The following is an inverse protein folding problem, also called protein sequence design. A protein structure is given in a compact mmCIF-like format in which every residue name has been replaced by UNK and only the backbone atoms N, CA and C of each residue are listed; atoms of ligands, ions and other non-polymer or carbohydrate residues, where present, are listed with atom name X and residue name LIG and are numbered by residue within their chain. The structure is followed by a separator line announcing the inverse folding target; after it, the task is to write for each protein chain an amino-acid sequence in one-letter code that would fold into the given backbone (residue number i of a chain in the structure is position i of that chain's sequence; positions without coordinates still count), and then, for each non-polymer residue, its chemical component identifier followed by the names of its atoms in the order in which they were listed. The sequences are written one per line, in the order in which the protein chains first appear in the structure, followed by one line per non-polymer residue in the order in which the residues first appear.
data_IF_485855996805
#
_entry.id   IF_485855996805
#
_cell.length_a   1.000
_cell.length_b   1.000
_cell.length_c   1.000
_cell.angle_alpha   90.00
_cell.angle_beta   90.00
_cell.angle_gamma   90.00
#
_symmetry.space_group_name_H-M   'P 1'
#
loop_
_entity.id
_entity.type
_entity.pdbx_description
1 polymer ?
#
# COMPACT_ATOMS: atom_id res chain seq x y z
N UNK A 1 -58.75 51.51 -12.62
CA UNK A 1 -58.34 50.43 -11.68
C UNK A 1 -58.98 48.76 -12.56
N UNK A 2 -58.03 48.39 -12.99
CA UNK A 2 -58.44 47.13 -12.88
C UNK A 2 -58.34 45.86 -12.11
N UNK A 3 -59.21 45.46 -12.04
CA UNK A 3 -59.71 43.84 -11.19
C UNK A 3 -59.07 42.69 -11.12
N UNK A 4 -58.07 42.64 -9.91
CA UNK A 4 -57.39 41.76 -9.37
C UNK A 4 -58.61 40.46 -9.12
N UNK A 5 -58.16 39.52 -10.62
CA UNK A 5 -58.47 37.76 -10.52
C UNK A 5 -57.43 37.20 -9.78
N UNK A 6 -58.76 36.85 -8.59
CA UNK A 6 -58.13 35.88 -7.19
C UNK A 6 -57.99 34.41 -7.94
N UNK A 7 -56.59 33.73 -8.05
CA UNK A 7 -56.25 32.63 -8.41
C UNK A 7 -57.03 31.29 -7.50
N UNK A 8 -57.84 31.14 -8.62
CA UNK A 8 -58.28 29.62 -7.47
C UNK A 8 -57.43 28.52 -7.42
N UNK A 9 -57.54 28.17 -5.95
CA UNK A 9 -56.57 27.24 -5.20
C UNK A 9 -57.51 25.90 -6.13
N UNK A 10 -56.44 24.93 -6.59
CA UNK A 10 -57.07 23.76 -7.03
C UNK A 10 -57.54 22.69 -5.74
N UNK A 11 -58.95 22.73 -5.79
CA UNK A 11 -59.65 21.75 -4.60
C UNK A 11 -58.81 20.50 -4.99
N UNK A 12 -57.72 19.42 -4.49
CA UNK A 12 -57.28 18.34 -4.76
C UNK A 12 -57.25 17.70 -2.97
N UNK A 13 -57.73 17.17 -2.73
CA UNK A 13 -56.88 15.94 -1.06
C UNK A 13 -55.55 16.41 -0.95
N UNK A 14 -55.61 17.18 0.60
CA UNK A 14 -54.43 17.28 1.22
C UNK A 14 -53.02 16.33 0.76
N UNK A 15 -51.95 16.42 0.13
CA UNK A 15 -50.53 15.66 0.08
C UNK A 15 -50.65 15.07 1.49
N UNK A 16 -50.56 13.91 1.85
CA UNK A 16 -50.62 13.33 2.73
C UNK A 16 -49.05 13.48 3.00
N UNK A 17 -48.65 13.40 4.56
CA UNK A 17 -47.70 13.99 5.40
C UNK A 17 -46.67 12.91 4.91
N UNK A 18 -45.44 13.32 4.82
CA UNK A 18 -43.97 12.94 4.18
C UNK A 18 -43.53 11.00 5.01
N UNK A 19 -44.42 10.96 6.18
CA UNK A 19 -44.17 10.13 6.93
C UNK A 19 -45.40 8.78 6.52
N UNK A 20 -46.50 9.28 5.66
CA UNK A 20 -47.52 7.82 5.27
C UNK A 20 -47.57 8.45 3.90
N UNK A 21 -46.54 8.72 2.88
CA UNK A 21 -46.50 8.53 1.12
C UNK A 21 -46.84 7.29 1.32
N UNK A 22 -47.51 6.65 0.32
CA UNK A 22 -47.63 5.30 -0.63
C UNK A 22 -46.10 4.86 -0.71
N UNK A 23 -45.37 4.00 -0.61
CA UNK A 23 -44.58 3.19 -0.77
C UNK A 23 -44.60 3.09 -2.19
N UNK A 24 -43.55 3.50 -3.20
CA UNK A 24 -43.47 3.34 -4.66
C UNK A 24 -43.41 1.59 -4.89
N UNK A 25 -44.81 1.15 -5.55
CA UNK A 25 -44.88 -0.56 -5.86
C UNK A 25 -43.61 -1.07 -6.83
N UNK A 26 -42.73 -1.54 -6.23
CA UNK A 26 -41.77 -2.10 -6.97
C UNK A 26 -42.07 -3.49 -7.64
N UNK A 27 -42.27 -4.02 -8.56
CA UNK A 27 -42.61 -5.48 -9.03
C UNK A 27 -41.76 -6.16 -9.25
N UNK A 28 -41.31 -7.39 -8.21
CA UNK A 28 -40.21 -8.19 -7.84
C UNK A 28 -40.54 -8.98 -8.02
N UNK A 29 -40.27 -10.05 -8.99
CA UNK A 29 -40.44 -11.42 -9.41
C UNK A 29 -38.50 -12.12 -8.71
N UNK A 30 -38.22 -12.83 -8.04
CA UNK A 30 -37.70 -13.57 -7.35
C UNK A 30 -37.66 -15.23 -7.79
N UNK A 31 -36.53 -15.75 -7.63
CA UNK A 31 -36.61 -17.15 -7.81
C UNK A 31 -37.22 -17.70 -6.82
N UNK A 32 -37.82 -19.22 -6.93
CA UNK A 32 -38.30 -19.77 -6.46
C UNK A 32 -37.51 -20.06 -4.53
N UNK A 33 -36.40 -20.62 -5.01
CA UNK A 33 -35.35 -20.46 -3.65
C UNK A 33 -35.27 -19.42 -2.99
N UNK A 34 -35.25 -18.48 -3.56
CA UNK A 34 -35.07 -16.98 -3.19
C UNK A 34 -36.06 -16.85 -2.66
N UNK A 35 -37.57 -17.00 -2.64
CA UNK A 35 -38.84 -16.85 -2.34
C UNK A 35 -38.80 -17.52 -0.97
N UNK A 36 -38.30 -19.07 -1.21
CA UNK A 36 -38.37 -19.50 -0.01
C UNK A 36 -37.42 -19.06 1.21
N UNK A 37 -36.31 -18.72 0.78
CA UNK A 37 -35.37 -17.66 1.74
C UNK A 37 -36.17 -16.88 2.29
N UNK A 38 -37.10 -16.27 1.48
CA UNK A 38 -37.31 -14.40 2.22
C UNK A 38 -38.31 -14.62 2.94
N UNK A 39 -39.39 -15.78 2.54
CA UNK A 39 -40.37 -16.37 3.29
C UNK A 39 -39.78 -16.74 4.68
N UNK A 40 -39.20 -17.39 4.80
CA UNK A 40 -38.56 -18.15 6.00
C UNK A 40 -38.20 -17.02 6.84
N UNK A 41 -37.11 -16.08 6.26
CA UNK A 41 -37.01 -15.08 7.21
C UNK A 41 -37.59 -13.77 7.59
N UNK A 42 -38.65 -13.71 6.99
CA UNK A 42 -40.06 -12.62 6.98
C UNK A 42 -40.69 -13.50 8.45
N UNK A 43 -40.90 -14.58 8.14
CA UNK A 43 -41.21 -15.58 9.34
C UNK A 43 -40.76 -15.53 10.66
N UNK A 44 -39.58 -15.23 10.51
CA UNK A 44 -38.42 -15.83 11.76
C UNK A 44 -38.29 -14.03 12.51
N UNK A 45 -38.59 -13.20 11.54
CA UNK A 45 -38.43 -11.83 12.33
C UNK A 45 -39.51 -11.20 12.35
N UNK A 46 -41.01 -11.69 12.34
CA UNK A 46 -42.42 -11.20 12.56
C UNK A 46 -42.73 -10.69 11.47
N UNK A 47 -42.11 -10.67 10.24
CA UNK A 47 -42.70 -9.24 9.27
C UNK A 47 -42.81 -10.26 7.96
N UNK A 48 -43.86 -8.61 7.44
CA UNK A 48 -43.83 -9.52 5.80
C UNK A 48 -42.60 -9.57 5.07
N UNK A 49 -43.22 -10.34 3.70
CA UNK A 49 -41.93 -10.39 2.65
C UNK A 49 -41.15 -9.09 2.56
N UNK A 50 -41.99 -7.96 2.09
CA UNK A 50 -42.15 -6.60 1.58
C UNK A 50 -41.13 -5.61 2.50
N UNK A 51 -41.28 -6.32 3.60
CA UNK A 51 -40.98 -5.45 5.19
C UNK A 51 -39.45 -5.84 4.84
N UNK A 52 -39.46 -7.29 4.98
CA UNK A 52 -38.15 -8.10 5.21
C UNK A 52 -37.34 -7.86 3.90
N UNK A 53 -37.51 -7.15 2.40
CA UNK A 53 -37.16 -7.40 1.38
C UNK A 53 -36.47 -5.40 1.86
N UNK A 54 -37.14 -4.78 2.04
CA UNK A 54 -36.90 -3.54 2.55
C UNK A 54 -35.52 -2.99 3.73
N UNK A 55 -35.98 -3.61 4.52
CA UNK A 55 -35.04 -4.05 5.61
C UNK A 55 -33.89 -4.24 5.32
N UNK A 56 -33.92 -5.49 4.41
CA UNK A 56 -32.14 -6.07 3.80
C UNK A 56 -31.68 -5.06 2.73
N UNK A 57 -32.74 -4.57 2.06
CA UNK A 57 -32.12 -3.80 1.18
C UNK A 57 -31.82 -1.80 2.09
N UNK A 58 -32.59 -1.73 2.83
CA UNK A 58 -31.93 -0.35 3.63
C UNK A 58 -30.73 -0.75 4.75
N UNK A 59 -30.88 -1.81 4.91
CA UNK A 59 -29.03 -2.43 5.83
C UNK A 59 -28.02 -2.23 4.80
N UNK A 60 -28.58 -2.84 3.61
CA UNK A 60 -27.20 -3.11 2.50
C UNK A 60 -26.62 -1.36 1.88
N UNK A 61 -27.70 -0.82 1.81
CA UNK A 61 -27.37 0.62 1.28
C UNK A 61 -27.05 1.68 2.72
N UNK A 62 -26.82 0.98 3.81
CA UNK A 62 -26.80 1.87 5.09
C UNK A 62 -25.22 1.40 5.29
N UNK A 63 -24.83 0.41 5.12
CA UNK A 63 -23.17 -0.03 5.10
C UNK A 63 -22.45 0.64 4.32
N UNK A 64 -22.92 0.70 3.22
CA UNK A 64 -22.27 1.06 2.16
C UNK A 64 -21.86 2.76 2.66
N UNK A 65 -22.99 3.34 3.05
CA UNK A 65 -22.61 5.09 3.13
C UNK A 65 -21.69 4.79 4.61
N UNK A 66 -21.93 3.73 5.59
CA UNK A 66 -20.87 3.72 6.33
C UNK A 66 -19.69 3.19 6.39
N UNK A 67 -19.54 3.06 5.11
CA UNK A 67 -17.96 2.85 4.65
C UNK A 67 -17.59 4.33 3.38
N UNK A 68 -18.13 4.94 3.75
CA UNK A 68 -18.51 6.33 2.89
C UNK A 68 -18.64 6.08 1.60
N UNK A 69 -19.18 5.19 1.22
CA UNK A 69 -20.02 4.89 -0.39
C UNK A 69 -19.32 3.70 -0.94
N UNK A 70 -20.32 3.16 -1.81
CA UNK A 70 -20.27 1.73 -2.36
C UNK A 70 -18.56 1.14 -2.94
N UNK A 71 -17.84 2.36 -3.78
CA UNK A 71 -16.00 2.04 -3.89
C UNK A 71 -15.33 1.59 -2.66
N UNK A 72 -15.50 2.41 -1.60
CA UNK A 72 -14.91 2.13 -0.40
C UNK A 72 -14.92 1.14 0.25
N UNK A 73 -16.53 0.86 0.08
CA UNK A 73 -16.91 -0.48 0.79
C UNK A 73 -16.19 -1.84 -0.02
N UNK A 74 -16.56 -1.27 -1.51
CA UNK A 74 -16.05 -2.67 -1.91
C UNK A 74 -14.29 -2.34 -1.50
N UNK A 75 -13.76 -1.53 -1.63
CA UNK A 75 -12.40 -1.95 -1.64
C UNK A 75 -11.67 -2.58 0.06
N UNK A 76 -12.95 -2.34 0.81
CA UNK A 76 -12.52 -2.16 2.27
C UNK A 76 -12.79 -3.83 2.70
N UNK A 77 -14.02 -4.15 1.52
CA UNK A 77 -14.35 -5.83 1.62
C UNK A 77 -12.79 -6.98 0.65
N UNK A 78 -12.28 -6.45 -0.18
CA UNK A 78 -11.42 -7.03 -0.93
C UNK A 78 -10.08 -6.55 -0.25
N UNK A 79 -10.03 -5.98 1.07
CA UNK A 79 -8.91 -6.07 1.92
C UNK A 79 -8.69 -6.72 2.95
N UNK A 80 -10.33 -6.92 3.79
CA UNK A 80 -10.81 -8.22 4.57
C UNK A 80 -11.06 -9.52 3.92
N UNK A 81 -11.06 -9.59 2.93
CA UNK A 81 -10.84 -11.07 2.32
C UNK A 81 -9.21 -11.66 2.25
N UNK A 82 -8.48 -10.35 1.82
CA UNK A 82 -6.85 -10.50 1.70
C UNK A 82 -6.86 -10.90 3.15
N UNK A 83 -6.96 -10.67 4.32
CA UNK A 83 -6.86 -10.96 5.42
C UNK A 83 -7.62 -12.18 6.10
N UNK A 84 -8.25 -12.55 5.15
CA UNK A 84 -8.67 -13.84 5.75
C UNK A 84 -7.98 -15.18 5.14
N UNK A 85 -7.80 -14.54 4.20
CA UNK A 85 -6.50 -15.92 3.17
C UNK A 85 -5.17 -16.42 3.62
N UNK A 86 -4.82 -14.75 4.50
CA UNK A 86 -3.58 -15.12 5.06
C UNK A 86 -3.62 -15.47 6.44
N UNK A 87 -4.77 -15.16 7.31
CA UNK A 87 -5.12 -16.05 8.42
C UNK A 87 -5.47 -17.57 8.41
N UNK A 88 -6.00 -17.66 6.73
CA UNK A 88 -6.05 -19.15 6.92
C UNK A 88 -4.70 -20.33 6.03
N UNK A 89 -4.03 -19.06 5.47
CA UNK A 89 -2.45 -20.18 5.04
C UNK A 89 -1.49 -20.15 6.24
N UNK A 90 -1.69 -18.88 6.98
CA UNK A 90 -0.82 -18.99 7.83
C UNK A 90 -1.03 -19.50 9.46
N UNK A 91 -2.58 -19.26 9.53
CA UNK A 91 -3.39 -20.37 10.58
C UNK A 91 -2.96 -19.56 12.32
N UNK A 92 -2.43 -18.30 11.81
CA UNK A 92 -2.65 -17.50 12.97
C UNK A 92 -3.34 -15.97 12.93
N UNK A 93 -3.38 -15.45 13.78
CA UNK A 93 -4.47 -13.99 13.55
C UNK A 93 -3.28 -13.11 13.33
N UNK A 94 -3.25 -12.37 12.09
CA UNK A 94 -2.43 -10.89 11.63
C UNK A 94 -2.76 -9.99 13.05
N UNK A 95 -3.50 -9.90 13.93
CA UNK A 95 -3.54 -8.93 14.98
C UNK A 95 -2.70 -9.08 15.93
N UNK A 96 -2.12 -10.47 16.24
CA UNK A 96 -1.51 -11.05 17.39
C UNK A 96 0.37 -11.60 16.70
N UNK A 97 0.20 -12.01 15.69
CA UNK A 97 1.86 -12.44 15.05
C UNK A 97 2.32 -11.76 13.99
N UNK A 98 3.23 -11.13 14.30
CA UNK A 98 4.47 -10.16 13.64
C UNK A 98 4.50 -10.77 11.47
N UNK A 99 4.87 -11.64 11.88
CA UNK A 99 4.95 -12.05 10.21
C UNK A 99 3.76 -12.67 9.63
N UNK A 100 2.31 -12.77 10.55
CA UNK A 100 1.28 -12.81 9.27
C UNK A 100 0.56 -11.31 9.29
N UNK A 101 1.21 -10.42 10.11
CA UNK A 101 0.79 -8.85 10.01
C UNK A 101 1.79 -8.18 9.12
N UNK A 102 2.73 -8.57 8.77
CA UNK A 102 3.64 -8.23 7.35
C UNK A 102 3.35 -8.82 6.09
N UNK A 103 2.75 -10.05 5.92
CA UNK A 103 1.87 -10.64 4.66
C UNK A 103 0.80 -9.53 4.52
N UNK A 104 0.26 -9.17 5.70
CA UNK A 104 -0.99 -8.83 5.62
C UNK A 104 -1.12 -7.35 4.70
N UNK A 105 -0.14 -6.77 5.53
CA UNK A 105 0.52 -5.15 4.73
C UNK A 105 1.25 -4.68 3.92
N UNK A 106 1.67 -5.86 3.42
CA UNK A 106 2.42 -6.63 1.97
C UNK A 106 0.99 -6.21 0.89
N UNK A 107 -0.29 -7.43 1.15
CA UNK A 107 -1.22 -7.64 0.40
C UNK A 107 -2.16 -6.11 -0.14
N UNK A 108 -2.54 -6.01 1.60
CA UNK A 108 -2.96 -4.15 1.23
C UNK A 108 -2.41 -3.18 0.43
N UNK A 109 -0.91 -3.48 1.23
CA UNK A 109 -0.04 -1.91 -0.47
C UNK A 109 -0.16 -2.17 -1.51
N UNK A 110 -0.35 -3.55 -2.20
CA UNK A 110 -0.62 -4.30 -3.07
C UNK A 110 -1.97 -4.12 -3.56
N UNK A 111 -3.02 -3.95 -3.30
CA UNK A 111 -4.16 -3.80 -3.36
C UNK A 111 -4.41 -2.44 -4.05
N UNK A 112 -4.01 -1.38 -2.78
CA UNK A 112 -3.66 -0.10 -2.99
C UNK A 112 -2.94 0.67 -4.05
N UNK A 113 -2.38 -0.04 -4.60
CA UNK A 113 -1.40 -0.04 -5.55
C UNK A 113 -1.76 -0.45 -7.01
N UNK A 114 -2.92 -1.53 -6.73
CA UNK A 114 -3.76 -1.84 -8.16
C UNK A 114 -4.86 -1.01 -8.15
N UNK A 115 -5.57 -0.54 -7.00
CA UNK A 115 -6.73 0.35 -7.25
C UNK A 115 -6.18 1.96 -7.34
N UNK A 116 -5.05 1.83 -7.42
CA UNK A 116 -4.77 3.30 -7.49
C UNK A 116 -4.70 4.12 -8.87
N UNK A 117 -5.16 5.14 -8.77
CA UNK A 117 -5.51 5.37 -10.75
C UNK A 117 -3.67 5.80 -11.25
N UNK A 118 -3.87 5.80 -12.31
CA UNK A 118 -2.40 5.95 -13.44
C UNK A 118 -2.23 7.69 -13.19
N UNK A 119 -0.75 7.83 -12.85
CA UNK A 119 0.04 9.43 -12.75
C UNK A 119 -0.47 9.92 -14.06
N UNK A 120 -0.81 11.01 -14.30
CA UNK A 120 -0.54 11.74 -15.12
C UNK A 120 0.87 12.08 -15.80
N UNK A 121 1.25 11.80 -17.08
CA UNK A 121 2.68 11.63 -17.64
C UNK A 121 3.40 12.56 -17.12
N UNK A 122 3.21 13.99 -17.05
CA UNK A 122 4.13 14.55 -16.82
C UNK A 122 4.53 14.59 -15.30
N UNK A 123 3.87 14.28 -14.31
CA UNK A 123 4.31 14.44 -13.18
C UNK A 123 5.03 12.69 -12.62
N UNK A 124 4.92 11.77 -13.59
CA UNK A 124 5.87 10.52 -13.64
C UNK A 124 7.07 11.27 -13.92
N UNK A 125 7.41 11.62 -15.10
CA UNK A 125 8.87 12.37 -15.39
C UNK A 125 9.02 13.04 -14.17
N UNK A 126 8.54 13.91 -13.50
CA UNK A 126 9.46 14.88 -12.42
C UNK A 126 9.62 13.70 -11.36
N UNK A 127 8.71 13.13 -10.61
CA UNK A 127 9.10 11.95 -10.02
C UNK A 127 10.18 11.10 -10.36
N UNK A 128 10.44 10.71 -11.53
CA UNK A 128 10.85 9.44 -11.79
C UNK A 128 12.47 10.51 -12.12
N UNK A 129 12.67 11.87 -12.23
CA UNK A 129 13.81 12.58 -12.23
C UNK A 129 14.37 12.93 -10.63
N UNK A 130 13.93 13.33 -9.84
CA UNK A 130 13.48 13.49 -8.74
C UNK A 130 13.87 12.16 -7.99
N UNK A 131 13.74 10.78 -8.05
CA UNK A 131 13.82 9.50 -7.92
C UNK A 131 15.28 9.09 -8.23
N UNK A 132 15.82 9.30 -9.22
CA UNK A 132 17.27 9.60 -9.82
C UNK A 132 18.00 10.50 -8.86
N UNK A 133 17.94 11.56 -8.54
CA UNK A 133 18.86 12.35 -8.01
C UNK A 133 18.50 11.99 -6.68
N UNK A 134 18.26 11.43 -5.96
CA UNK A 134 17.57 11.07 -4.80
C UNK A 134 18.74 9.52 -4.21
N UNK A 135 18.56 8.92 -5.45
CA UNK A 135 19.59 7.62 -5.13
C UNK A 135 21.15 7.89 -5.68
N UNK A 136 21.37 8.95 -6.96
CA UNK A 136 22.69 9.36 -6.93
C UNK A 136 23.38 10.04 -5.27
N UNK A 137 22.34 10.93 -4.59
CA UNK A 137 22.76 11.32 -3.38
C UNK A 137 23.27 10.15 -2.61
N UNK A 138 22.26 9.63 -2.32
CA UNK A 138 22.76 8.70 -1.65
C UNK A 138 23.94 7.57 -1.94
N UNK A 139 24.21 6.82 -3.03
CA UNK A 139 25.61 6.74 -3.62
C UNK A 139 26.70 7.22 -3.34
N UNK A 140 26.62 8.80 -3.69
CA UNK A 140 27.48 9.98 -3.15
C UNK A 140 27.91 10.07 -1.78
N UNK A 141 26.87 10.00 -0.69
CA UNK A 141 26.72 9.86 0.92
C UNK A 141 27.78 8.75 0.98
N UNK A 142 27.43 7.11 0.20
CA UNK A 142 27.55 6.42 0.81
C UNK A 142 28.65 5.49 0.53
N UNK A 143 29.60 6.14 -0.67
CA UNK A 143 30.45 5.83 -1.04
C UNK A 143 31.71 6.38 0.10
N UNK A 144 33.17 5.04 0.19
CA UNK A 144 33.76 5.20 1.05
C UNK A 144 34.82 6.46 1.10
N UNK A 145 35.30 7.17 2.47
CA UNK A 145 36.19 7.74 2.16
C UNK A 145 37.27 7.82 1.46
N UNK A 146 37.69 8.61 -0.11
CA UNK A 146 38.63 8.43 -0.74
C UNK A 146 40.13 8.09 0.23
N UNK A 147 40.96 7.62 -0.52
CA UNK A 147 42.25 6.48 -0.19
C UNK A 147 42.85 7.79 0.16
N UNK A 148 43.97 8.27 1.03
CA UNK A 148 44.79 9.29 1.33
C UNK A 148 45.58 9.49 -0.50
N UNK A 149 45.72 10.89 -0.48
CA UNK A 149 46.52 11.12 -1.73
C UNK A 149 47.74 10.26 -1.74
N UNK A 150 48.51 9.81 -2.53
CA UNK A 150 49.49 9.60 -2.61
C UNK A 150 50.86 10.04 -3.00
N UNK A 151 52.09 10.49 -2.19
CA UNK A 151 53.08 11.03 -2.14
C UNK A 151 53.39 11.07 -3.63
N UNK A 152 54.18 12.21 -4.35
CA UNK A 152 54.90 12.14 -5.65
C UNK A 152 55.85 11.23 -5.77
N UNK A 153 56.09 10.11 -6.20
CA UNK A 153 56.99 9.12 -6.69
C UNK A 153 58.46 10.25 -6.70
N UNK A 154 59.36 9.84 -5.86
CA UNK A 154 61.07 10.69 -5.86
C UNK A 154 61.18 10.44 -7.36
N UNK A 155 61.38 11.64 -8.04
CA UNK A 155 62.24 12.08 -9.49
C UNK A 155 63.69 12.12 -8.45
N UNK A 156 64.12 11.07 -9.85
CA UNK A 156 65.88 11.35 -9.56
C UNK A 156 66.29 12.35 -10.10
N UNK A 157 67.13 12.99 -9.30
CA UNK A 157 67.60 14.06 -9.54
C UNK A 157 69.61 13.98 -9.46
N UNK A 158 69.79 13.73 -10.68
CA UNK A 158 71.11 13.86 -10.84
C UNK A 158 71.94 12.67 -11.28
N UNK A 159 73.44 12.72 -11.63
CA UNK A 159 74.10 12.02 -12.27
C UNK A 159 74.33 10.20 -11.51
N UNK A 160 73.88 10.30 -10.70
CA UNK A 160 74.10 9.26 -9.37
C UNK A 160 72.98 8.07 -9.22
N UNK A 161 71.84 8.93 -10.04
CA UNK A 161 70.68 8.36 -9.88
C UNK A 161 69.63 7.87 -8.41
N UNK A 162 70.23 8.51 -7.58
CA UNK A 162 69.62 8.46 -5.81
C UNK A 162 68.21 9.36 -6.04
N UNK A 163 67.50 8.50 -5.72
CA UNK A 163 65.54 9.56 -5.22
C UNK A 163 66.09 10.15 -4.51
N UNK A 164 65.43 11.24 -4.97
CA UNK A 164 65.10 12.52 -3.95
C UNK A 164 63.70 11.90 -3.13
N UNK A 165 64.31 11.24 -2.23
CA UNK A 165 63.02 10.89 -1.40
C UNK A 165 62.65 11.56 -0.18
N UNK A 166 61.44 11.97 0.54
CA UNK A 166 60.42 12.88 1.13
C UNK A 166 60.76 11.34 2.70
N UNK A 167 61.69 10.72 3.06
CA UNK A 167 61.04 9.89 3.88
C UNK A 167 60.14 10.10 4.79
N UNK A 168 59.74 11.65 5.30
CA UNK A 168 58.93 11.95 6.56
C UNK A 168 57.33 11.84 5.58
N UNK A 169 57.54 11.98 4.34
CA UNK A 169 55.91 12.42 3.78
C UNK A 169 55.58 10.84 3.61
N UNK A 170 56.46 9.96 3.08
CA UNK A 170 55.86 8.33 2.78
C UNK A 170 56.25 7.79 3.90
N UNK A 171 56.45 8.15 5.14
CA UNK A 171 56.18 7.59 6.49
C UNK A 171 54.41 8.38 7.05
N UNK A 172 54.10 9.31 6.60
CA UNK A 172 53.24 9.92 7.11
C UNK A 172 52.00 9.40 6.06
N UNK A 173 51.92 8.64 5.14
CA UNK A 173 51.80 7.87 3.87
C UNK A 173 51.18 6.73 4.90
N UNK A 174 52.02 6.16 4.56
CA UNK A 174 52.24 4.54 5.15
C UNK A 174 51.47 4.29 6.61
N UNK A 175 51.44 5.22 7.39
CA UNK A 175 50.48 5.40 8.64
C UNK A 175 49.40 5.91 8.50
N UNK A 176 49.05 6.68 7.61
CA UNK A 176 47.60 7.21 7.44
C UNK A 176 46.94 5.92 6.38
N UNK A 177 47.90 5.39 5.86
CA UNK A 177 47.02 3.99 4.47
C UNK A 177 46.63 2.97 5.87
N UNK A 178 47.34 2.63 6.79
CA UNK A 178 47.09 1.24 7.29
C UNK A 178 45.65 1.87 8.65
N UNK A 179 45.65 3.17 8.43
CA UNK A 179 44.57 3.55 9.78
C UNK A 179 43.31 3.40 8.84
N UNK A 180 43.32 4.31 7.46
CA UNK A 180 42.31 4.02 6.62
C UNK A 180 41.87 2.51 6.08
N UNK A 181 42.98 1.43 6.38
CA UNK A 181 42.87 0.27 6.04
C UNK A 181 41.45 -0.52 7.16
N UNK A 182 42.44 -0.12 8.24
CA UNK A 182 41.84 -0.98 9.42
C UNK A 182 40.57 -0.08 9.75
N UNK A 183 40.33 1.29 9.46
CA UNK A 183 39.18 1.40 9.58
C UNK A 183 38.07 0.90 8.64
N UNK A 184 38.13 1.00 7.46
CA UNK A 184 37.11 0.18 6.45
C UNK A 184 37.47 -0.87 6.62
N UNK A 185 38.07 -1.70 6.87
CA UNK A 185 37.96 -3.05 7.30
C UNK A 185 36.93 -3.37 7.89
N UNK A 186 37.27 -3.27 9.79
CA UNK A 186 36.33 -2.79 10.73
C UNK A 186 34.67 -2.30 10.28
N UNK A 187 34.73 -1.43 9.66
CA UNK A 187 33.49 -1.05 8.66
C UNK A 187 32.60 -2.05 7.68
N UNK A 188 33.83 -2.74 7.04
CA UNK A 188 33.01 -3.83 6.01
C UNK A 188 32.90 -5.27 7.02
N UNK A 189 33.58 -5.22 8.13
CA UNK A 189 33.72 -6.60 8.83
C UNK A 189 32.22 -6.24 9.34
N UNK A 190 31.35 -5.15 10.32
CA UNK A 190 30.78 -4.74 10.94
C UNK A 190 28.79 -4.55 9.79
N UNK A 191 29.33 -4.26 8.43
CA UNK A 191 28.61 -3.71 7.18
C UNK A 191 28.15 -5.38 7.03
N UNK A 192 29.08 -6.07 6.70
CA UNK A 192 28.99 -7.88 6.68
C UNK A 192 28.28 -8.59 7.84
N UNK A 193 28.52 -8.45 8.86
CA UNK A 193 27.55 -9.31 9.84
C UNK A 193 26.50 -8.94 10.05
N UNK A 194 26.41 -7.32 10.17
CA UNK A 194 24.63 -7.03 9.56
C UNK A 194 24.21 -7.14 8.72
N UNK A 195 24.87 -7.55 7.55
CA UNK A 195 24.43 -7.97 6.01
C UNK A 195 23.68 -9.55 6.17
N UNK A 196 24.27 -10.50 6.89
CA UNK A 196 24.13 -11.47 7.01
C UNK A 196 22.82 -11.64 7.71
N UNK A 197 22.71 -10.96 8.98
CA UNK A 197 21.84 -10.82 10.05
C UNK A 197 20.28 -10.46 8.62
N UNK A 198 20.59 -9.48 8.04
CA UNK A 198 19.68 -8.70 7.30
C UNK A 198 19.06 -9.63 6.24
N UNK A 199 20.22 -10.55 5.67
CA UNK A 199 19.72 -11.61 4.77
C UNK A 199 18.96 -12.42 5.38
N UNK A 200 19.31 -13.51 6.67
CA UNK A 200 17.99 -14.57 7.24
C UNK A 200 16.61 -13.72 7.40
N UNK A 201 16.42 -12.46 7.62
CA UNK A 201 15.38 -11.57 7.55
C UNK A 201 14.98 -11.41 6.41
N UNK A 202 15.31 -10.99 5.47
CA UNK A 202 15.23 -10.74 4.39
C UNK A 202 14.78 -12.30 3.60
N UNK A 203 15.29 -13.00 3.34
CA UNK A 203 14.58 -14.66 2.92
C UNK A 203 13.24 -14.40 3.73
N UNK A 204 12.74 -14.48 5.05
CA UNK A 204 11.81 -14.55 5.64
C UNK A 204 10.82 -13.35 5.14
N UNK A 205 11.23 -12.51 5.23
CA UNK A 205 10.68 -11.32 4.34
C UNK A 205 10.08 -11.73 2.78
N UNK A 206 10.84 -12.08 2.61
CA UNK A 206 10.55 -12.04 0.92
C UNK A 206 9.62 -13.47 1.04
N UNK A 207 9.57 -14.32 1.67
CA UNK A 207 8.74 -15.49 1.66
C UNK A 207 7.31 -14.92 2.24
N UNK A 208 7.00 -14.25 2.98
CA UNK A 208 5.76 -13.02 3.14
C UNK A 208 5.20 -12.44 2.40
N UNK A 209 6.03 -11.42 1.86
CA UNK A 209 5.80 -10.92 0.50
C UNK A 209 5.18 -11.83 -0.57
N UNK A 210 5.74 -12.80 -0.97
CA UNK A 210 5.14 -13.38 -1.54
C UNK A 210 3.75 -14.17 -1.40
N UNK A 211 3.59 -14.35 -0.24
CA UNK A 211 2.14 -14.88 0.52
C UNK A 211 1.39 -13.84 0.48
N UNK A 212 1.60 -12.40 0.82
CA UNK A 212 1.00 -11.58 0.62
C UNK A 212 0.63 -10.87 -1.00
N UNK A 213 1.53 -11.16 -1.65
CA UNK A 213 1.42 -11.46 -2.91
C UNK A 213 0.92 -11.92 -3.96
N UNK A 214 0.21 -12.92 -3.38
CA UNK A 214 -0.10 -14.24 -3.84
C UNK A 214 -2.03 -14.17 -3.63
N UNK A 215 -1.99 -13.70 -2.14
CA UNK A 215 -3.09 -13.46 -1.64
C UNK A 215 -3.81 -12.16 -2.10
N UNK A 216 -3.12 -10.96 -3.07
CA UNK A 216 -3.69 -10.26 -3.06
C UNK A 216 -3.88 -10.51 -4.95
N UNK A 217 -2.92 -11.06 -5.97
CA UNK A 217 -3.14 -11.54 -7.08
C UNK A 217 -4.32 -12.45 -7.29
N UNK A 218 -4.61 -13.47 -5.78
CA UNK A 218 -5.68 -14.27 -6.18
C UNK A 218 -7.03 -13.45 -6.13
N UNK A 219 -7.13 -12.30 -5.41
CA UNK A 219 -8.57 -11.27 -5.71
C UNK A 219 -8.75 -10.44 -6.83
N UNK A 220 -7.05 -9.98 -7.65
CA UNK A 220 -6.73 -9.68 -8.91
C UNK A 220 -6.18 -10.34 -9.55
N UNK A 221 -7.05 -11.40 -10.27
CA UNK A 221 -5.53 -12.45 -11.13
C UNK A 221 -4.78 -11.05 -12.51
N UNK A 222 -3.56 -11.28 -12.39
CA UNK A 222 -2.87 -10.06 -13.77
C UNK A 222 -3.63 -10.25 -14.99
N UNK A 223 -4.21 -9.42 -15.29
CA UNK A 223 -4.49 -9.39 -16.81
C UNK A 223 -3.62 -9.77 -17.72
N UNK A 224 -3.52 -11.09 -18.44
CA UNK A 224 -2.76 -11.31 -19.16
C UNK A 224 -3.07 -10.52 -20.24
N UNK A 225 -2.46 -9.64 -20.36
CA UNK A 225 -1.74 -9.08 -21.83
C UNK A 225 -1.66 -10.07 -23.35
#
# INVERSE_FOLDING_TARGET
MPEEKAVKKKRGRPSLPKGERKLASLGFRPTPELRAQLDKAASANDRSVAQEVQSRLERSFQKESDFGGAELFSLFKMLAGAAELIEARTKKSWSKDFDTFLAFETAWKKIIQFTRPQMPTKMKHDFDASAKESTERAKRLLSPPPSPPRPQAPQSKGLLNLPDVDDAAWDSYTHELEVWKATNQAELANFNTYSEAMREHGERFKILEEIGSDAAASIFPPHKE
#
